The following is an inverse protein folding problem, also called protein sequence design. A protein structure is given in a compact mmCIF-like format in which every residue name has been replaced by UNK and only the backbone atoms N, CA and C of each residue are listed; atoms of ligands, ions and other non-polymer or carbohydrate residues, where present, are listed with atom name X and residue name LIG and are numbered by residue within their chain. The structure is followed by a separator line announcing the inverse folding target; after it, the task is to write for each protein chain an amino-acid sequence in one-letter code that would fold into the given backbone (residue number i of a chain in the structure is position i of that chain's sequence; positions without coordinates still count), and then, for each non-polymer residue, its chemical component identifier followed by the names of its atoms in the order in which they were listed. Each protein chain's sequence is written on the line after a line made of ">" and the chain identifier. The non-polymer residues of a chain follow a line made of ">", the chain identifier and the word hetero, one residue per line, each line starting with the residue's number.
data_IF_636007341763
#
_entry.id   IF_636007341763
#
_cell.length_a   1.000
_cell.length_b   1.000
_cell.length_c   1.000
_cell.angle_alpha   90.00
_cell.angle_beta   90.00
_cell.angle_gamma   90.00
#
_symmetry.space_group_name_H-M   'P 1'
#
loop_
_entity.id
_entity.type
_entity.pdbx_description
1 polymer ?
#
# COMPACT_ATOMS: atom_id res chain seq x y z
N UNK A 1 15.34 22.81 20.85
CA UNK A 1 14.41 21.95 20.97
C UNK A 1 14.09 20.67 19.79
N UNK A 2 14.42 19.65 19.81
CA UNK A 2 13.93 18.67 18.70
C UNK A 2 12.70 17.75 18.92
N UNK A 3 11.54 18.36 19.31
CA UNK A 3 10.50 17.97 19.62
C UNK A 3 9.54 17.93 17.82
N UNK A 4 8.96 16.85 17.77
CA UNK A 4 8.50 16.57 16.94
C UNK A 4 7.06 17.21 16.45
N UNK A 5 6.45 18.44 15.69
CA UNK A 5 5.46 18.60 15.69
C UNK A 5 4.05 18.01 14.33
N UNK A 6 2.83 18.32 14.48
CA UNK A 6 2.08 17.75 12.91
C UNK A 6 2.60 18.69 11.89
N UNK A 7 2.98 20.12 11.88
CA UNK A 7 3.29 20.91 11.09
C UNK A 7 4.67 20.49 10.36
N UNK A 8 5.26 19.38 10.85
CA UNK A 8 6.46 18.51 10.38
C UNK A 8 6.49 17.28 9.32
N UNK A 9 4.91 17.08 9.75
CA UNK A 9 4.31 16.35 8.72
C UNK A 9 4.89 15.00 8.40
N UNK A 10 5.47 14.42 9.70
CA UNK A 10 6.50 13.31 10.00
C UNK A 10 5.16 12.38 9.71
N UNK A 11 5.57 11.26 8.78
CA UNK A 11 4.36 10.14 8.84
C UNK A 11 5.35 8.79 8.44
N UNK A 12 4.21 7.61 8.98
CA UNK A 12 4.89 6.34 8.89
C UNK A 12 4.12 5.36 8.37
N UNK A 13 4.25 4.37 7.24
CA UNK A 13 4.03 3.41 7.19
C UNK A 13 3.61 2.23 7.97
N UNK A 14 2.46 1.80 8.15
CA UNK A 14 1.80 0.43 9.07
C UNK A 14 3.22 -0.63 9.25
N UNK A 15 3.62 -0.72 8.19
CA UNK A 15 4.83 -2.09 7.66
C UNK A 15 5.99 -1.44 8.44
N UNK A 16 6.24 -0.60 8.90
CA UNK A 16 7.30 0.01 9.48
C UNK A 16 7.74 0.12 10.93
N UNK A 17 6.69 0.54 11.67
CA UNK A 17 6.95 0.08 13.13
C UNK A 17 5.97 -1.38 13.37
N UNK A 18 4.79 -1.29 12.69
CA UNK A 18 4.42 -2.91 12.42
C UNK A 18 5.04 -3.76 12.23
N UNK A 19 6.56 -3.90 11.49
CA UNK A 19 7.40 -4.73 11.37
C UNK A 19 7.61 -6.04 12.21
N UNK A 20 7.67 -6.95 12.28
CA UNK A 20 7.81 -8.44 13.08
C UNK A 20 9.21 -8.71 13.33
N UNK A 21 10.25 -8.55 12.80
CA UNK A 21 11.63 -8.73 12.77
C UNK A 21 11.93 -10.26 11.51
N UNK A 22 11.08 -10.25 10.65
CA UNK A 22 11.18 -11.63 10.20
C UNK A 22 12.03 -11.05 9.27
N UNK A 23 12.85 -12.41 8.56
CA UNK A 23 14.19 -11.90 7.88
C UNK A 23 13.87 -13.58 6.90
N UNK A 24 14.96 -13.67 5.72
CA UNK A 24 15.12 -14.26 4.97
C UNK A 24 16.33 -15.94 6.11
N UNK A 25 16.34 -15.30 7.16
CA UNK A 25 17.36 -16.37 7.53
C UNK A 25 16.82 -16.59 9.27
N UNK A 26 16.03 -15.71 9.88
CA UNK A 26 15.20 -15.99 11.07
C UNK A 26 13.85 -15.45 11.34
N UNK A 27 13.22 -16.45 12.26
CA UNK A 27 11.67 -16.21 12.45
C UNK A 27 11.57 -14.94 13.36
N UNK A 28 10.37 -14.01 13.13
CA UNK A 28 9.53 -12.98 13.56
C UNK A 28 10.05 -13.13 15.45
N UNK A 29 10.53 -12.29 15.89
CA UNK A 29 10.93 -11.49 17.12
C UNK A 29 10.32 -10.64 18.08
N UNK A 30 9.12 -10.25 17.25
CA UNK A 30 7.99 -9.07 17.70
C UNK A 30 6.78 -9.73 17.41
N UNK A 31 6.10 -9.48 18.72
CA UNK A 31 4.42 -9.64 18.61
C UNK A 31 4.04 -8.74 17.45
N UNK A 32 3.01 -8.95 16.19
CA UNK A 32 2.11 -7.84 15.29
C UNK A 32 0.91 -7.32 16.36
N UNK A 33 1.25 -6.37 15.79
CA UNK A 33 0.30 -4.11 16.43
C UNK A 33 -0.52 -4.31 15.16
N UNK A 34 -1.65 -4.65 15.83
CA UNK A 34 -2.79 -4.25 14.97
C UNK A 34 -3.03 -2.33 14.51
N UNK A 35 -3.44 -2.41 13.48
CA UNK A 35 -3.13 -1.13 12.67
C UNK A 35 -4.27 -0.14 13.70
N UNK A 36 -5.05 -0.31 14.74
CA UNK A 36 -5.40 0.85 16.02
C UNK A 36 -4.17 0.63 16.61
N UNK A 37 -3.80 0.19 17.20
CA UNK A 37 -2.72 0.42 18.35
C UNK A 37 -1.56 1.10 17.64
N UNK A 38 -1.25 0.79 16.44
CA UNK A 38 -0.10 1.46 15.39
C UNK A 38 -0.53 3.00 15.41
N UNK A 39 -1.45 3.05 15.18
CA UNK A 39 -2.40 4.82 15.21
C UNK A 39 -2.20 5.65 16.79
N UNK A 40 -2.29 4.98 17.22
CA UNK A 40 -2.06 5.70 18.84
C UNK A 40 -0.93 5.50 19.42
N UNK A 41 0.12 4.36 18.85
CA UNK A 41 1.63 4.54 19.75
C UNK A 41 1.88 5.85 18.52
N UNK A 42 1.63 6.01 17.09
CA UNK A 42 2.33 7.12 16.40
C UNK A 42 1.70 8.60 17.02
N UNK A 43 0.45 8.87 17.56
CA UNK A 43 -0.57 9.79 17.86
C UNK A 43 0.81 10.14 19.33
N UNK A 44 1.09 9.72 20.23
CA UNK A 44 1.69 9.79 21.34
C UNK A 44 3.44 10.35 21.07
N UNK A 45 3.70 9.69 20.16
CA UNK A 45 5.52 10.17 19.64
C UNK A 45 4.79 12.04 18.67
N UNK A 46 3.84 12.04 18.46
CA UNK A 46 3.76 13.37 17.64
C UNK A 46 4.07 12.99 15.74
N UNK A 47 3.31 12.16 15.71
CA UNK A 47 3.85 11.72 14.39
C UNK A 47 1.92 12.71 13.93
N UNK A 48 2.07 13.12 12.57
CA UNK A 48 1.50 13.89 11.79
C UNK A 48 0.57 12.57 10.79
N UNK A 49 0.74 11.60 10.08
CA UNK A 49 0.01 10.92 9.97
C UNK A 49 0.60 9.43 9.33
N UNK A 50 -0.24 8.46 9.37
CA UNK A 50 0.45 7.09 8.73
C UNK A 50 0.06 6.49 7.56
N UNK A 51 0.72 5.57 7.16
CA UNK A 51 0.34 5.31 5.51
C UNK A 51 0.15 4.04 5.48
N UNK A 52 -0.39 3.49 4.40
CA UNK A 52 -0.85 2.15 4.12
C UNK A 52 -0.62 0.97 2.91
N UNK A 53 -0.42 0.16 3.20
CA UNK A 53 -0.79 -0.85 1.78
C UNK A 53 -2.53 -1.55 2.01
N UNK A 54 -2.57 -1.62 0.81
CA UNK A 54 -3.84 -2.25 1.62
C UNK A 54 -4.19 -3.67 2.41
N UNK A 55 -2.80 -4.61 2.51
CA UNK A 55 -2.94 -5.66 3.23
C UNK A 55 -1.97 -6.01 4.66
N UNK A 56 -1.56 -4.28 4.93
CA UNK A 56 -1.40 -3.91 5.93
C UNK A 56 -2.38 -3.71 7.10
N UNK A 57 -3.78 -3.55 6.03
CA UNK A 57 -4.58 -2.73 7.35
C UNK A 57 -5.80 -3.75 6.81
N UNK A 58 -6.34 -4.06 5.89
CA UNK A 58 -7.26 -5.44 5.74
C UNK A 58 -6.57 -6.91 4.90
N UNK A 59 -6.30 -7.74 6.07
CA UNK A 59 -6.10 -9.23 5.49
C UNK A 59 -6.76 -9.77 3.95
N UNK A 60 -5.70 -10.47 3.18
CA UNK A 60 -6.32 -10.76 2.07
C UNK A 60 -7.54 -12.00 2.24
N UNK A 61 -7.85 -12.07 3.13
CA UNK A 61 -8.62 -13.25 3.62
C UNK A 61 -9.75 -12.90 4.22
N UNK A 62 -9.92 -11.63 4.66
CA UNK A 62 -10.94 -11.00 5.34
C UNK A 62 -12.36 -11.13 4.62
N UNK A 63 -13.22 -11.71 4.89
CA UNK A 63 -14.97 -11.76 4.44
C UNK A 63 -15.05 -9.74 4.02
N UNK A 64 -16.46 -9.19 3.41
CA UNK A 64 -16.51 -8.10 3.34
C UNK A 64 -16.78 -7.28 4.72
N UNK A 65 -17.49 -8.24 5.77
CA UNK A 65 -18.12 -7.59 6.95
C UNK A 65 -16.45 -7.60 7.87
N UNK A 66 -15.44 -8.66 8.21
CA UNK A 66 -14.57 -8.31 8.33
C UNK A 66 -13.53 -7.27 8.19
N UNK A 67 -13.48 -6.91 6.91
CA UNK A 67 -13.26 -5.48 6.13
C UNK A 67 -13.78 -4.53 6.38
N UNK A 68 -15.47 -4.48 6.80
CA UNK A 68 -15.89 -2.87 7.21
C UNK A 68 -15.94 -2.88 8.42
N UNK A 69 -15.57 -4.11 9.21
CA UNK A 69 -15.22 -3.60 10.72
C UNK A 69 -14.08 -2.79 11.09
N UNK A 70 -13.28 -3.44 10.18
CA UNK A 70 -11.05 -2.94 10.65
C UNK A 70 -11.58 -1.85 9.76
N UNK A 71 -12.22 -1.13 8.65
CA UNK A 71 -11.94 0.08 8.20
C UNK A 71 -12.76 0.86 8.81
N UNK A 72 -13.79 0.72 9.30
CA UNK A 72 -14.93 1.47 10.92
C UNK A 72 -13.88 1.83 12.17
N UNK A 73 -12.96 0.66 12.91
CA UNK A 73 -12.07 0.61 13.65
C UNK A 73 -11.15 1.46 13.18
N UNK A 74 -10.26 1.34 12.34
CA UNK A 74 -9.29 2.36 11.78
C UNK A 74 -9.86 3.66 11.60
N UNK A 75 -10.36 4.00 11.31
CA UNK A 75 -11.63 5.42 11.08
C UNK A 75 -11.76 6.08 12.43
N UNK A 76 -12.50 5.35 13.21
CA UNK A 76 -12.18 5.36 14.97
C UNK A 76 -10.95 5.83 15.13
N UNK A 77 -9.73 5.41 15.42
CA UNK A 77 -8.79 5.48 15.90
C UNK A 77 -8.35 6.98 14.98
N UNK A 78 -7.89 7.11 13.83
CA UNK A 78 -7.36 8.39 13.01
C UNK A 78 -8.33 9.43 13.78
N UNK A 79 -9.86 9.54 13.73
CA UNK A 79 -10.78 10.59 14.47
C UNK A 79 -10.25 10.80 16.14
N UNK A 80 -9.65 9.65 16.82
CA UNK A 80 -9.93 10.04 18.29
C UNK A 80 -8.13 10.72 18.27
N UNK A 81 -7.06 10.11 17.14
CA UNK A 81 -5.97 10.76 17.55
C UNK A 81 -5.80 11.75 16.37
N UNK A 82 -6.66 12.11 15.93
CA UNK A 82 -6.24 13.19 14.52
C UNK A 82 -5.11 12.75 13.92
N UNK A 83 -4.47 11.56 13.56
CA UNK A 83 -3.64 11.23 12.86
C UNK A 83 -4.47 11.53 11.32
N UNK A 84 -3.85 11.58 10.51
CA UNK A 84 -4.29 11.74 9.02
C UNK A 84 -3.50 10.23 8.37
N UNK A 85 -4.47 10.08 7.00
CA UNK A 85 -3.65 9.11 6.13
C UNK A 85 -3.24 10.08 5.13
N UNK A 86 -2.30 10.31 4.83
CA UNK A 86 -1.23 10.85 3.73
C UNK A 86 -1.04 10.01 2.26
N UNK A 87 -1.05 8.74 2.43
CA UNK A 87 -0.98 7.91 1.20
C UNK A 87 -0.75 6.47 1.58
N UNK A 88 -1.45 5.89 0.62
CA UNK A 88 -1.86 4.98 0.25
C UNK A 88 -1.01 4.25 -0.53
N UNK A 89 -0.89 2.47 -0.60
CA UNK A 89 -0.30 2.24 -1.61
C UNK A 89 -0.93 0.57 -2.08
N UNK A 90 -0.75 -0.73 -2.70
CA UNK A 90 -0.81 -2.02 -2.81
C UNK A 90 -0.23 -2.39 -2.56
N UNK A 91 0.01 -3.75 -1.43
CA UNK A 91 1.07 -4.61 -1.64
C UNK A 91 0.39 -5.95 -3.29
N UNK A 92 1.43 -5.66 -3.99
CA UNK A 92 1.68 -6.20 -5.43
C UNK A 92 2.98 -7.23 -5.21
N UNK A 93 3.48 -7.41 -4.24
CA UNK A 93 4.46 -8.62 -4.28
C UNK A 93 4.80 -9.63 -2.94
N UNK A 94 3.88 -9.83 -1.92
CA UNK A 94 3.69 -10.87 -1.30
C UNK A 94 3.25 -12.21 -1.68
N UNK A 95 1.99 -11.49 -2.27
CA UNK A 95 1.14 -12.90 -2.87
C UNK A 95 1.56 -13.85 -3.71
N UNK A 96 2.19 -15.08 -4.05
CA UNK A 96 2.64 -15.67 -4.84
C UNK A 96 2.08 -15.77 -5.80
N UNK A 97 1.36 -15.42 -6.69
CA UNK A 97 0.54 -15.08 -7.98
C UNK A 97 1.77 -14.21 -8.44
N UNK A 98 1.87 -13.17 -7.54
CA UNK A 98 2.98 -11.83 -8.03
C UNK A 98 4.27 -12.65 -8.06
N UNK A 99 4.92 -13.73 -8.15
CA UNK A 99 6.27 -13.90 -8.41
C UNK A 99 6.84 -13.38 -9.32
N UNK A 100 6.34 -13.69 -10.43
CA UNK A 100 6.73 -13.00 -11.80
C UNK A 100 6.76 -11.55 -12.22
N UNK A 101 6.41 -10.87 -11.35
CA UNK A 101 5.57 -9.30 -11.45
C UNK A 101 4.04 -9.13 -11.21
N UNK A 102 3.69 -8.23 -11.11
CA UNK A 102 2.12 -7.80 -11.17
C UNK A 102 1.56 -7.28 -12.03
N UNK A 103 2.15 -6.34 -12.48
CA UNK A 103 1.67 -5.30 -13.87
C UNK A 103 2.48 -5.51 -14.97
N UNK A 104 3.73 -6.68 -14.80
CA UNK A 104 4.64 -6.79 -15.72
C UNK A 104 4.60 -8.13 -16.43
N UNK A 105 4.10 -9.32 -15.36
CA UNK A 105 3.54 -10.38 -14.96
C UNK A 105 3.28 -11.18 -16.29
N UNK A 106 4.56 -12.08 -16.81
CA UNK A 106 3.87 -12.94 -18.30
C UNK A 106 2.58 -13.53 -17.76
N UNK A 107 2.24 -13.88 -17.03
CA UNK A 107 0.53 -14.22 -17.30
C UNK A 107 -0.56 -12.81 -17.31
N UNK A 108 -1.53 -13.47 -18.31
CA UNK A 108 -2.29 -12.30 -18.46
C UNK A 108 -3.19 -12.09 -17.15
N UNK A 109 -3.70 -13.40 -16.74
CA UNK A 109 -4.65 -13.02 -15.65
C UNK A 109 -3.77 -12.65 -14.16
N UNK A 110 -2.91 -12.48 -13.73
CA UNK A 110 -2.01 -12.06 -12.97
C UNK A 110 -2.30 -10.83 -13.48
N UNK A 111 -2.02 -9.92 -14.37
CA UNK A 111 -1.91 -8.84 -14.36
C UNK A 111 -3.33 -8.44 -14.63
N UNK A 112 -4.36 -8.69 -14.91
CA UNK A 112 -6.06 -8.11 -14.12
C UNK A 112 -6.04 -8.42 -12.62
N UNK A 113 -5.81 -9.37 -12.50
CA UNK A 113 -5.87 -9.08 -10.48
C UNK A 113 -5.25 -8.14 -10.25
N UNK A 114 -3.64 -7.86 -10.31
CA UNK A 114 -3.05 -7.04 -9.96
C UNK A 114 -3.84 -5.03 -10.27
N UNK A 115 -4.00 -5.33 -11.37
CA UNK A 115 -5.24 -4.13 -11.80
C UNK A 115 -6.27 -3.61 -10.60
N UNK A 116 -7.25 -4.93 -10.95
CA UNK A 116 -8.42 -5.00 -10.22
C UNK A 116 -8.37 -4.83 -8.39
N UNK A 117 -7.17 -5.61 -8.38
CA UNK A 117 -6.59 -5.11 -6.46
C UNK A 117 -5.95 -3.66 -5.99
N UNK A 118 -5.30 -2.99 -7.44
CA UNK A 118 -4.85 -1.91 -7.01
C UNK A 118 -6.16 -0.58 -7.57
N UNK A 119 -7.37 -1.04 -7.90
CA UNK A 119 -8.45 -0.38 -7.98
C UNK A 119 -9.48 -0.12 -6.56
N UNK A 120 -9.02 -1.36 -6.01
CA UNK A 120 -9.85 -1.39 -4.84
C UNK A 120 -9.05 -0.77 -3.48
N UNK A 121 -7.92 -0.73 -3.64
CA UNK A 121 -6.92 -0.16 -2.70
C UNK A 121 -6.72 1.45 -3.19
N UNK A 122 -6.76 1.74 -4.11
CA UNK A 122 -7.04 3.44 -4.50
C UNK A 122 -8.85 3.75 -4.15
N UNK A 123 -9.59 2.86 -3.97
CA UNK A 123 -10.89 3.65 -3.36
C UNK A 123 -10.66 3.55 -2.13
N UNK A 124 -10.17 2.62 -1.16
CA UNK A 124 -10.28 2.45 0.20
C UNK A 124 -9.05 3.92 0.35
N UNK A 125 -8.20 4.11 -0.47
CA UNK A 125 -7.31 4.86 0.23
C UNK A 125 -7.53 6.63 -0.39
N UNK A 126 -8.71 6.91 -1.00
CA UNK A 126 -9.42 7.89 -1.05
C UNK A 126 -10.79 7.86 0.39
N UNK A 127 -11.22 6.67 0.33
CA UNK A 127 -12.10 6.62 1.35
C UNK A 127 -11.47 6.88 2.86
N UNK A 128 -9.80 7.08 3.43
CA UNK A 128 -9.33 7.01 4.26
C UNK A 128 -8.68 8.65 4.25
N UNK A 129 -8.65 9.71 2.86
CA UNK A 129 -8.66 11.08 2.89
C UNK A 129 -6.89 10.83 2.04
N UNK A 130 -6.38 9.73 1.58
CA UNK A 130 -5.01 9.77 1.18
C UNK A 130 -5.05 10.52 -0.48
N UNK A 131 -4.29 11.58 -0.36
CA UNK A 131 -3.69 12.16 -1.46
C UNK A 131 -2.87 11.97 -2.47
N UNK A 132 -2.27 10.82 -1.86
CA UNK A 132 -1.08 10.28 -2.70
C UNK A 132 -1.15 8.91 -2.81
N UNK A 133 -1.02 8.37 -3.97
CA UNK A 133 -0.95 7.06 -4.03
C UNK A 133 0.55 6.43 -4.52
N UNK A 134 1.17 5.86 -3.90
CA UNK A 134 2.64 4.50 -4.15
C UNK A 134 2.24 3.90 -4.93
N UNK A 135 3.02 3.57 -5.77
CA UNK A 135 3.14 2.38 -7.00
C UNK A 135 4.89 2.07 -6.56
N UNK A 136 5.54 0.81 -5.70
CA UNK A 136 6.62 0.34 -5.43
C UNK A 136 6.33 -0.92 -6.30
N UNK A 137 7.15 -1.27 -7.99
CA UNK A 137 6.90 -2.46 -8.81
C UNK A 137 8.33 -3.08 -7.86
N UNK A 138 8.06 -3.50 -6.61
CA UNK A 138 8.86 -4.73 -5.85
C UNK A 138 9.40 -5.66 -6.64
N UNK A 139 8.26 -6.42 -7.59
CA UNK A 139 8.33 -7.97 -8.32
C UNK A 139 8.52 -7.80 -10.05
N UNK A 140 8.39 -6.43 -10.48
CA UNK A 140 8.59 -5.89 -12.00
C UNK A 140 9.97 -5.83 -12.27
N UNK A 141 10.36 -7.09 -12.79
CA UNK A 141 11.75 -7.21 -12.69
C UNK A 141 12.08 -8.99 -13.34
N UNK A 142 13.56 -9.53 -13.10
CA UNK A 142 13.82 -10.61 -13.83
C UNK A 142 15.07 -10.76 -13.46
N UNK A 143 15.28 -12.19 -12.91
CA UNK A 143 16.86 -12.55 -12.47
C UNK A 143 17.48 -12.91 -13.63
N UNK A 144 17.07 -12.99 -14.64
CA UNK A 144 17.53 -13.64 -15.88
C UNK A 144 17.41 -13.22 -16.95
N UNK A 145 18.18 -12.60 -18.31
CA UNK A 145 17.57 -11.75 -19.34
C UNK A 145 16.31 -12.47 -20.38
N UNK A 146 16.59 -13.40 -20.68
CA UNK A 146 15.40 -14.62 -21.15
C UNK A 146 14.24 -14.98 -20.30
N UNK A 147 14.35 -14.57 -19.05
CA UNK A 147 12.58 -14.84 -18.63
C UNK A 147 11.61 -13.04 -18.57
N UNK A 148 12.65 -11.71 -19.19
CA UNK A 148 11.43 -10.88 -19.58
C UNK A 148 11.80 -10.26 -20.49
N UNK A 149 10.98 -9.58 -21.29
CA UNK A 149 11.65 -8.84 -22.58
C UNK A 149 10.81 -7.46 -21.91
N UNK A 150 12.32 -6.39 -21.90
CA UNK A 150 12.35 -5.35 -21.31
C UNK A 150 11.26 -4.36 -21.92
N UNK A 151 11.20 -4.25 -23.41
CA UNK A 151 10.26 -3.36 -24.21
C UNK A 151 8.66 -3.84 -23.99
N UNK A 152 8.97 -5.15 -23.49
CA UNK A 152 6.93 -5.87 -23.17
C UNK A 152 6.58 -5.64 -22.05
N UNK A 153 7.43 -5.41 -21.33
CA UNK A 153 7.63 -5.26 -19.63
C UNK A 153 7.17 -3.61 -19.18
N UNK A 154 8.09 -2.67 -19.83
CA UNK A 154 7.35 -1.13 -20.66
C UNK A 154 6.42 -0.76 -21.01
N UNK A 155 5.72 -1.68 -21.82
CA UNK A 155 4.47 -1.71 -22.81
C UNK A 155 3.29 -1.85 -21.64
N UNK A 156 3.48 -3.00 -20.84
CA UNK A 156 2.59 -3.25 -19.98
C UNK A 156 2.72 -2.37 -18.96
N UNK A 157 3.96 -1.90 -18.05
CA UNK A 157 3.25 -1.01 -17.01
C UNK A 157 2.84 0.22 -17.72
N UNK A 158 3.09 1.01 -19.04
CA UNK A 158 2.62 1.85 -18.92
C UNK A 158 0.80 1.65 -19.41
N UNK A 159 0.61 0.93 -19.90
CA UNK A 159 -0.66 0.44 -20.08
C UNK A 159 -1.82 -0.27 -18.51
N UNK A 160 -0.94 -0.38 -17.50
CA UNK A 160 -1.36 -0.11 -16.02
C UNK A 160 -1.57 0.85 -15.85
N UNK A 161 -0.36 1.51 -15.80
CA UNK A 161 -0.30 3.21 -15.42
C UNK A 161 -1.50 4.40 -16.24
N UNK A 162 -2.15 3.89 -17.66
CA UNK A 162 -2.43 4.72 -17.87
C UNK A 162 -3.97 4.51 -17.68
N UNK A 163 -4.31 3.34 -17.59
CA UNK A 163 -5.87 2.61 -17.51
C UNK A 163 -5.68 3.19 -15.76
N UNK A 164 -4.76 3.11 -15.02
CA UNK A 164 -5.42 3.49 -13.25
C UNK A 164 -5.26 5.09 -13.39
N UNK A 165 -4.53 5.83 -14.08
CA UNK A 165 -4.88 7.75 -14.48
C UNK A 165 -5.98 7.88 -14.60
N UNK A 166 -6.77 6.75 -15.60
CA UNK A 166 -8.37 7.03 -16.58
C UNK A 166 -9.10 6.75 -15.67
N UNK A 167 -8.80 5.82 -14.95
CA UNK A 167 -9.60 5.24 -13.72
C UNK A 167 -9.90 6.16 -12.49
N UNK A 168 -9.03 7.12 -12.15
CA UNK A 168 -9.03 8.19 -10.95
C UNK A 168 -9.67 9.66 -11.30
N UNK A 169 -9.07 9.76 -12.69
CA UNK A 169 -9.81 11.09 -13.37
C UNK A 169 -11.55 10.70 -13.57
N UNK A 170 -11.64 9.11 -13.71
CA UNK A 170 -13.13 9.31 -14.20
C UNK A 170 -14.04 9.31 -12.81
N UNK A 171 -13.32 8.51 -11.81
CA UNK A 171 -13.89 8.75 -10.26
C UNK A 171 -14.10 10.18 -9.98
N UNK A 172 -13.25 11.35 -10.55
CA UNK A 172 -13.00 12.41 -10.09
C UNK A 172 -12.55 12.24 -8.53
N UNK A 173 -11.15 11.37 -8.15
CA UNK A 173 -10.40 11.35 -7.11
C UNK A 173 -9.26 12.40 -7.25
N UNK A 174 -9.38 13.67 -6.39
CA UNK A 174 -7.89 14.25 -6.02
C UNK A 174 -7.04 13.47 -5.09
N UNK A 175 -6.35 12.82 -6.29
CA UNK A 175 -4.74 11.54 -5.76
C UNK A 175 -4.05 12.17 -6.85
N UNK A 176 -2.81 11.71 -6.37
CA UNK A 176 -1.35 11.93 -7.19
C UNK A 176 -0.86 10.54 -6.94
N UNK A 177 -0.56 10.10 -7.92
CA UNK A 177 0.42 9.02 -8.38
C UNK A 177 1.99 9.02 -8.10
N UNK A 178 2.78 8.53 -7.17
CA UNK A 178 3.87 8.59 -6.97
C UNK A 178 4.72 6.99 -7.88
N UNK A 179 5.80 6.86 -8.38
CA UNK A 179 6.79 6.04 -8.37
C UNK A 179 7.55 6.21 -7.38
N UNK A 180 7.91 4.65 -7.15
CA UNK A 180 8.41 4.35 -5.95
C UNK A 180 9.80 3.39 -7.14
N UNK A 181 11.01 3.94 -7.21
CA UNK A 181 12.13 3.41 -7.80
C UNK A 181 13.27 2.68 -6.95
N UNK A 182 13.74 1.13 -7.05
CA UNK A 182 14.43 0.27 -6.63
C UNK A 182 15.06 -0.47 -7.86
#
# INVERSE_FOLDING_TARGET
>A
MYEPKPKHKFTFGLWTVGNVGRDPFGDAVRHALSPVEIVHLLAEVGAWGVNFHDNDLIPITATPTERDKIVADFKQALADTGLVVPMATTNLFTDPAFRDGAFTSNDRGVRAYALQKTMNAIDLGVELGAKIYVFWGGREGTETDAAKNPITAVQRSREAMNYLCEYVLDQKYDLKFALEAK
#
